data_IF_466399726927
#
_entry.id   IF_466399726927
#
_cell.length_a   1.000
_cell.length_b   1.000
_cell.length_c   1.000
_cell.angle_alpha   90.00
_cell.angle_beta   90.00
_cell.angle_gamma   90.00
#
_symmetry.space_group_name_H-M   'P 1'
#
loop_
_entity.id
_entity.type
_entity.pdbx_description
1 polymer ?
#
# COMPACT_ATOMS: atom_id res chain seq x y z
N UNK A 1 -42.16 -37.83 39.68
CA UNK A 1 -40.84 -37.32 39.23
C UNK A 1 -39.57 -38.77 39.50
N UNK A 2 -39.11 -39.32 38.40
CA UNK A 2 -37.79 -39.56 38.31
C UNK A 2 -37.58 -39.82 36.90
N UNK A 3 -36.34 -39.71 35.63
CA UNK A 3 -35.75 -39.74 34.85
C UNK A 3 -35.83 -41.30 34.46
N UNK A 4 -35.45 -41.76 32.98
CA UNK A 4 -34.95 -42.89 32.19
C UNK A 4 -35.52 -42.61 31.20
N UNK A 5 -34.20 -42.50 30.31
CA UNK A 5 -34.12 -42.61 28.86
C UNK A 5 -33.17 -43.49 28.56
N UNK A 6 -32.93 -44.58 27.86
CA UNK A 6 -31.94 -45.46 27.39
C UNK A 6 -31.96 -45.43 26.05
N UNK A 7 -30.77 -45.31 24.93
CA UNK A 7 -30.55 -45.71 23.76
C UNK A 7 -31.30 -47.18 23.03
N UNK A 8 -31.18 -46.76 21.37
CA UNK A 8 -31.39 -47.93 20.53
C UNK A 8 -30.95 -46.98 19.53
N UNK A 9 -30.00 -47.21 19.04
CA UNK A 9 -28.91 -48.21 18.43
C UNK A 9 -29.80 -48.44 16.76
N UNK A 10 -28.81 -48.24 15.75
CA UNK A 10 -29.02 -49.63 14.27
C UNK A 10 -30.08 -49.26 13.70
N UNK A 11 -30.10 -49.34 12.17
CA UNK A 11 -28.50 -50.25 11.49
C UNK A 11 -29.17 -49.38 9.95
N UNK A 12 -28.13 -49.21 9.17
CA UNK A 12 -28.20 -49.47 7.39
C UNK A 12 -28.68 -48.79 7.09
N UNK A 13 -28.63 -48.49 4.99
CA UNK A 13 -27.59 -48.83 4.49
C UNK A 13 -27.21 -48.09 3.12
N UNK A 14 -25.57 -48.37 3.19
CA UNK A 14 -25.17 -47.78 2.31
C UNK A 14 -25.90 -47.90 0.69
N UNK A 15 -25.49 -46.15 -0.03
CA UNK A 15 -25.66 -46.43 -1.59
C UNK A 15 -24.22 -45.70 -1.73
N UNK A 16 -23.41 -46.06 -2.15
CA UNK A 16 -21.81 -45.46 -2.74
C UNK A 16 -22.41 -45.52 -4.57
N UNK A 17 -22.60 -44.59 -4.94
CA UNK A 17 -21.61 -44.63 -6.23
C UNK A 17 -21.31 -43.33 -7.05
N UNK A 18 -20.53 -42.89 -7.94
CA UNK A 18 -19.49 -41.88 -7.50
C UNK A 18 -20.23 -41.08 -8.48
N UNK A 19 -19.60 -39.79 -8.84
CA UNK A 19 -19.22 -38.62 -9.68
C UNK A 19 -18.50 -37.83 -9.72
N UNK A 20 -17.19 -37.33 -10.45
CA UNK A 20 -16.45 -36.55 -10.42
C UNK A 20 -16.16 -35.21 -9.61
N UNK A 21 -14.92 -34.82 -9.37
CA UNK A 21 -14.24 -34.06 -8.03
C UNK A 21 -14.43 -32.64 -8.98
N UNK A 22 -15.10 -31.89 -8.45
CA UNK A 22 -15.42 -30.83 -8.39
C UNK A 22 -13.78 -30.13 -7.66
N UNK A 23 -13.03 -30.11 -8.60
CA UNK A 23 -11.60 -28.92 -8.02
C UNK A 23 -12.53 -27.53 -8.47
N UNK A 24 -12.61 -27.06 -6.62
CA UNK A 24 -12.65 -25.28 -7.00
C UNK A 24 -11.73 -25.00 -7.46
N UNK A 25 -11.40 -24.55 -8.66
CA UNK A 25 -10.51 -23.92 -8.99
C UNK A 25 -10.93 -22.85 -8.96
N UNK A 26 -10.34 -21.99 -7.70
CA UNK A 26 -10.34 -21.01 -7.22
C UNK A 26 -9.91 -19.85 -8.08
N UNK A 27 -10.56 -19.43 -9.15
CA UNK A 27 -10.66 -18.22 -9.37
C UNK A 27 -9.90 -17.15 -8.66
N UNK A 28 -8.78 -17.00 -8.94
CA UNK A 28 -7.87 -15.94 -8.87
C UNK A 28 -8.93 -14.73 -9.47
N UNK A 29 -9.81 -14.19 -9.14
CA UNK A 29 -9.86 -13.15 -9.65
C UNK A 29 -8.56 -11.96 -9.79
N UNK A 30 -8.44 -12.27 -11.06
CA UNK A 30 -7.49 -11.28 -11.37
C UNK A 30 -8.03 -9.66 -11.80
N UNK A 31 -7.57 -9.05 -10.59
CA UNK A 31 -8.28 -7.83 -10.90
C UNK A 31 -8.17 -7.06 -11.88
N UNK A 32 -9.44 -6.29 -12.08
CA UNK A 32 -8.98 -5.97 -13.66
C UNK A 32 -7.62 -4.82 -13.91
N UNK A 33 -6.97 -5.26 -14.53
CA UNK A 33 -5.71 -4.11 -14.76
C UNK A 33 -6.88 -2.68 -15.03
N UNK A 34 -6.19 -1.52 -13.87
CA UNK A 34 -6.65 -0.62 -14.18
C UNK A 34 -6.24 0.35 -15.08
N UNK A 35 -6.98 0.76 -16.57
CA UNK A 35 -6.10 1.50 -17.47
C UNK A 35 -4.77 2.24 -16.45
N UNK A 36 -3.59 1.98 -17.79
CA UNK A 36 -2.43 2.70 -17.04
C UNK A 36 -2.79 4.33 -17.60
N UNK A 37 -2.48 5.42 -16.29
CA UNK A 37 -3.16 6.54 -16.14
C UNK A 37 -2.02 7.18 -17.74
N UNK A 38 -2.78 7.57 -18.27
CA UNK A 38 -2.52 8.34 -19.36
C UNK A 38 -1.60 9.88 -18.45
N UNK A 39 -0.03 9.49 -18.58
CA UNK A 39 0.68 11.01 -17.60
C UNK A 39 0.58 12.31 -18.45
N UNK A 40 0.37 13.21 -18.33
CA UNK A 40 0.64 14.84 -18.76
C UNK A 40 2.17 14.49 -18.74
N UNK A 41 2.88 15.30 -20.12
CA UNK A 41 4.52 15.16 -20.06
C UNK A 41 4.84 15.95 -18.46
N UNK A 42 6.08 15.45 -18.44
CA UNK A 42 7.29 15.91 -16.91
C UNK A 42 7.36 17.54 -17.65
N UNK A 43 7.46 18.39 -16.58
CA UNK A 43 8.14 19.76 -16.77
C UNK A 43 8.82 19.64 -15.76
N UNK A 44 9.73 20.93 -15.83
CA UNK A 44 10.70 21.02 -14.60
C UNK A 44 11.37 22.52 -14.07
N UNK A 45 10.20 22.95 -15.07
CA UNK A 45 10.36 24.30 -14.63
C UNK A 45 9.66 24.76 -12.93
N UNK A 46 10.28 25.43 -12.49
CA UNK A 46 10.29 26.10 -11.37
C UNK A 46 9.19 27.40 -11.61
N UNK A 47 8.76 27.82 -12.32
CA UNK A 47 7.52 29.09 -13.03
C UNK A 47 6.39 28.38 -12.98
N UNK A 48 6.15 27.12 -12.84
CA UNK A 48 4.62 26.17 -12.55
C UNK A 48 4.57 26.48 -10.94
N UNK A 49 3.08 26.53 -11.16
CA UNK A 49 2.39 25.98 -9.55
C UNK A 49 3.35 25.86 -8.04
N UNK A 50 3.84 26.82 -7.34
CA UNK A 50 4.82 26.63 -6.23
C UNK A 50 4.07 25.79 -5.18
N UNK A 51 2.78 25.35 -5.13
CA UNK A 51 2.28 24.75 -4.21
C UNK A 51 2.62 22.81 -4.36
N UNK A 52 2.75 22.93 -5.62
CA UNK A 52 3.37 21.61 -6.35
C UNK A 52 4.91 21.28 -6.35
N UNK A 53 5.64 22.14 -5.37
CA UNK A 53 7.29 22.30 -5.72
C UNK A 53 7.52 21.87 -4.18
N UNK A 54 7.82 20.65 -3.71
CA UNK A 54 8.63 20.30 -2.71
C UNK A 54 9.93 20.64 -2.22
N UNK A 55 10.83 21.09 -1.53
CA UNK A 55 11.50 21.33 -1.41
C UNK A 55 12.09 20.64 -0.48
N UNK A 56 13.42 19.94 -0.49
CA UNK A 56 14.01 18.33 0.33
C UNK A 56 15.30 19.33 0.77
N UNK A 57 15.66 19.82 1.98
CA UNK A 57 16.75 19.74 2.45
C UNK A 57 17.59 18.53 2.67
N UNK A 58 18.99 18.32 2.31
CA UNK A 58 19.94 17.41 2.79
C UNK A 58 21.05 17.48 3.97
N UNK A 59 21.35 16.82 4.79
CA UNK A 59 22.20 16.86 5.49
C UNK A 59 23.52 17.26 5.11
N UNK A 60 23.86 17.23 4.14
CA UNK A 60 24.98 17.89 3.55
C UNK A 60 24.96 19.39 2.67
N UNK A 61 23.97 19.73 3.29
CA UNK A 61 23.45 20.91 2.69
C UNK A 61 22.99 21.68 1.78
N UNK A 62 22.78 20.66 0.85
CA UNK A 62 22.23 20.69 -0.93
C UNK A 62 20.66 20.83 -0.34
N UNK A 63 19.97 20.61 -1.54
CA UNK A 63 18.52 21.57 -1.58
C UNK A 63 18.20 20.46 -3.19
N UNK A 64 17.14 19.57 -3.23
CA UNK A 64 16.52 18.81 -3.66
C UNK A 64 15.42 19.49 -4.09
N UNK A 65 14.77 20.01 -5.27
CA UNK A 65 13.31 20.33 -5.46
C UNK A 65 12.40 19.24 -6.37
N UNK A 66 11.51 19.15 -5.88
CA UNK A 66 10.87 17.75 -6.05
C UNK A 66 9.51 18.43 -6.70
N UNK A 67 9.41 18.22 -8.38
CA UNK A 67 7.82 18.77 -8.93
C UNK A 67 6.74 17.43 -8.38
N UNK A 68 5.81 17.69 -8.01
CA UNK A 68 4.96 16.90 -7.40
C UNK A 68 3.57 16.82 -8.42
N UNK A 69 3.04 16.25 -8.82
CA UNK A 69 2.30 15.87 -10.07
C UNK A 69 0.75 15.25 -9.27
N UNK A 70 -0.20 16.13 -9.14
CA UNK A 70 -1.46 15.89 -8.56
C UNK A 70 -2.11 15.18 -9.55
N UNK A 71 -2.22 15.95 -10.73
CA UNK A 71 -2.82 14.74 -11.68
C UNK A 71 -2.88 13.18 -11.77
N UNK A 72 -1.32 12.66 -11.89
CA UNK A 72 -1.00 11.04 -11.72
C UNK A 72 -1.62 10.43 -10.34
N UNK A 73 -1.41 11.28 -9.40
CA UNK A 73 -1.77 10.97 -7.91
C UNK A 73 -2.42 11.44 -6.62
N UNK A 74 -3.46 12.08 -7.15
CA UNK A 74 -3.75 13.44 -6.31
C UNK A 74 -3.99 12.74 -4.66
N UNK A 75 -4.42 12.09 -3.92
CA UNK A 75 -4.20 11.42 -2.70
C UNK A 75 -2.78 11.34 -2.01
N UNK A 76 -1.88 10.55 -2.63
CA UNK A 76 -0.88 10.97 -2.74
C UNK A 76 0.01 11.93 -2.14
N UNK A 77 -0.10 12.99 -3.44
CA UNK A 77 0.27 14.40 -2.85
C UNK A 77 -0.43 15.04 -1.98
N UNK A 78 -1.52 14.78 -1.64
CA UNK A 78 -2.66 15.68 -0.96
C UNK A 78 -1.96 15.17 0.50
N UNK A 79 -1.41 14.25 0.24
CA UNK A 79 -0.92 13.28 1.82
C UNK A 79 0.91 13.79 2.12
N UNK A 80 1.21 13.92 0.83
CA UNK A 80 2.82 14.20 0.91
C UNK A 80 2.81 15.83 1.61
N UNK A 81 1.98 16.98 1.25
CA UNK A 81 2.03 18.21 1.36
C UNK A 81 1.27 18.73 2.84
N UNK A 82 0.32 17.14 3.64
CA UNK A 82 0.07 17.80 4.79
C UNK A 82 0.58 17.43 5.92
N UNK A 83 1.74 16.38 5.09
CA UNK A 83 2.61 15.70 6.17
C UNK A 83 4.10 16.62 6.46
N UNK A 84 4.60 17.05 5.24
CA UNK A 84 5.41 18.10 4.67
C UNK A 84 4.74 19.64 5.57
N UNK A 85 3.85 20.05 5.47
CA UNK A 85 3.50 21.35 6.37
C UNK A 85 3.23 21.10 8.01
N UNK A 86 3.07 19.57 8.82
CA UNK A 86 3.45 19.12 9.74
C UNK A 86 4.64 18.65 10.05
N UNK A 87 5.55 19.14 9.36
CA UNK A 87 7.10 18.90 9.62
C UNK A 87 7.64 17.34 10.18
N UNK A 88 6.49 16.02 9.59
CA UNK A 88 6.65 15.27 9.85
C UNK A 88 8.23 14.83 9.81
N UNK A 89 9.02 14.99 7.84
CA UNK A 89 10.13 14.63 7.66
C UNK A 89 10.88 15.35 7.86
N UNK A 90 10.75 15.99 8.93
CA UNK A 90 12.13 16.69 9.61
C UNK A 90 13.03 16.25 10.13
N UNK A 91 14.73 15.93 10.38
CA UNK A 91 15.54 14.91 10.60
C UNK A 91 15.03 13.77 10.26
N UNK A 92 14.40 13.29 9.13
CA UNK A 92 14.49 11.50 9.04
C UNK A 92 15.59 11.41 8.20
N UNK A 93 16.04 10.10 8.30
CA UNK A 93 17.54 9.96 7.73
C UNK A 93 17.01 8.57 6.45
N UNK A 94 17.61 8.67 5.31
CA UNK A 94 17.51 7.68 4.65
C UNK A 94 18.13 6.05 5.01
N UNK A 95 16.86 5.28 5.36
CA UNK A 95 17.30 4.11 6.18
C UNK A 95 17.65 3.31 5.52
N UNK A 96 17.20 3.47 3.98
CA UNK A 96 17.53 2.33 2.93
C UNK A 96 18.41 2.49 1.71
N UNK A 97 19.23 2.79 1.47
CA UNK A 97 19.73 3.20 0.46
C UNK A 97 20.72 2.30 -0.87
N UNK A 98 20.23 2.40 -2.30
CA UNK A 98 20.90 1.39 -2.75
C UNK A 98 21.39 1.83 -4.03
N UNK A 99 22.59 1.85 -4.31
CA UNK A 99 23.53 2.85 -5.40
C UNK A 99 23.10 2.03 -6.79
N UNK A 100 22.56 2.99 -7.92
CA UNK A 100 22.31 2.81 -8.84
C UNK A 100 20.57 2.45 -9.06
N UNK A 101 20.22 2.60 -7.60
CA UNK A 101 18.44 2.54 -7.43
C UNK A 101 17.32 3.15 -7.04
N UNK A 102 17.65 3.27 -5.83
CA UNK A 102 16.94 4.34 -4.54
C UNK A 102 17.19 4.50 -3.50
N UNK A 103 17.28 5.43 -3.04
CA UNK A 103 16.97 5.80 -2.07
C UNK A 103 15.84 6.56 -0.93
N UNK A 104 15.92 5.88 -0.22
CA UNK A 104 14.20 5.13 0.64
C UNK A 104 14.51 6.36 2.13
N UNK A 105 13.35 6.88 2.26
CA UNK A 105 13.21 7.72 3.56
C UNK A 105 11.89 8.05 3.85
N UNK A 106 10.93 8.65 4.90
CA UNK A 106 9.99 8.76 5.33
C UNK A 106 9.13 7.82 6.64
N UNK A 107 10.31 6.86 7.42
CA UNK A 107 10.06 6.45 8.61
C UNK A 107 10.81 7.13 9.73
N UNK A 108 10.45 8.27 10.63
CA UNK A 108 10.59 8.63 11.64
C UNK A 108 11.48 7.58 12.72
N UNK A 109 11.02 6.41 13.17
CA UNK A 109 12.04 5.13 13.71
C UNK A 109 13.01 4.99 13.02
N UNK A 110 13.18 5.10 11.52
CA UNK A 110 14.64 5.07 10.82
C UNK A 110 15.01 3.31 10.79
N UNK A 111 13.22 2.84 11.07
CA UNK A 111 13.86 1.11 11.32
C UNK A 111 12.95 0.22 10.05
N UNK A 112 12.54 1.34 8.97
CA UNK A 112 12.02 0.96 7.82
C UNK A 112 10.52 0.11 7.76
N UNK A 113 9.35 0.59 9.24
CA UNK A 113 8.59 -0.14 9.26
C UNK A 113 7.56 0.75 9.74
N UNK A 114 8.38 1.75 10.16
CA UNK A 114 7.31 3.13 10.41
C UNK A 114 6.57 3.75 9.69
N UNK A 115 5.70 4.37 10.11
CA UNK A 115 5.06 5.37 8.83
C UNK A 115 4.15 6.63 9.89
N UNK A 116 3.62 7.45 8.68
CA UNK A 116 2.02 8.32 9.41
C UNK A 116 1.18 7.49 10.09
N UNK A 117 0.37 8.29 11.08
CA UNK A 117 -0.90 7.79 11.50
C UNK A 117 -2.03 7.97 10.35
N UNK A 118 -1.87 8.88 8.99
CA UNK A 118 -2.56 8.92 7.95
C UNK A 118 -2.41 8.16 7.66
N UNK A 119 -3.35 7.22 6.95
CA UNK A 119 -3.82 6.22 6.01
C UNK A 119 -3.52 6.77 4.98
#
# INVERSE_FOLDING_TARGET
MLKFSPALAALAAFAVTPLAGFSTVVHAQEAPAEAAPVYAPINYSMEEDRENILLLDLSNGERVAIRLMPSWAPSHIERIKTLTRQGFYDGVIFHRVIDGFMAQTGDPTGTGQGGSSLP
#
